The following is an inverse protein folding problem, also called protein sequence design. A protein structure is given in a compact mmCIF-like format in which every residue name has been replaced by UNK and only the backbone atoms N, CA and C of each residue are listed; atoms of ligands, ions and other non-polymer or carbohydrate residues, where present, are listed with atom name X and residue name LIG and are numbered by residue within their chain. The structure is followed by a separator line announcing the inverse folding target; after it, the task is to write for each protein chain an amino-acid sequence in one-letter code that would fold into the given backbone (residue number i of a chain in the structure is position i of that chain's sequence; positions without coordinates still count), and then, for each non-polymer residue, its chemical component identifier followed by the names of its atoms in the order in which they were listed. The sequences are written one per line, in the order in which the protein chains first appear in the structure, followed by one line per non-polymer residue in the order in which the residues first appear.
data_IF_324468226075
#
_entry.id   IF_324468226075
#
_cell.length_a   1.000
_cell.length_b   1.000
_cell.length_c   1.000
_cell.angle_alpha   90.00
_cell.angle_beta   90.00
_cell.angle_gamma   90.00
#
_symmetry.space_group_name_H-M   'P 1'
#
loop_
_entity.id
_entity.type
_entity.pdbx_description
1 polymer ?
#
# COMPACT_ATOMS: atom_id res chain seq x y z
N UNK A 1 14.73 -40.60 52.09
CA UNK A 1 13.80 -40.11 50.99
C UNK A 1 14.21 -40.15 49.77
N UNK A 2 13.33 -40.67 48.76
CA UNK A 2 13.53 -40.44 47.60
C UNK A 2 12.91 -39.38 46.59
N UNK A 3 14.16 -39.53 45.37
CA UNK A 3 14.12 -38.47 44.61
C UNK A 3 12.30 -38.76 43.44
N UNK A 4 12.76 -37.50 42.43
CA UNK A 4 12.16 -37.25 41.28
C UNK A 4 10.49 -37.15 40.91
N UNK A 5 10.71 -35.39 40.20
CA UNK A 5 9.77 -35.70 38.62
C UNK A 5 9.24 -34.39 38.56
N UNK A 6 9.60 -33.64 37.51
CA UNK A 6 9.37 -32.78 36.42
C UNK A 6 8.34 -31.59 36.37
N UNK A 7 8.43 -30.66 36.00
CA UNK A 7 7.47 -30.26 35.50
C UNK A 7 6.76 -30.78 34.02
N UNK A 8 5.58 -30.31 33.81
CA UNK A 8 5.09 -29.24 32.72
C UNK A 8 3.53 -28.41 33.23
N UNK A 9 3.13 -27.49 32.24
CA UNK A 9 2.29 -26.96 31.99
C UNK A 9 1.54 -25.36 33.26
N UNK A 10 1.00 -24.52 32.54
CA UNK A 10 0.33 -24.26 31.51
C UNK A 10 0.62 -23.31 30.91
N UNK A 11 0.34 -23.11 29.31
CA UNK A 11 0.58 -21.46 28.77
C UNK A 11 -1.00 -20.77 29.08
N UNK A 12 0.19 -19.61 29.55
CA UNK A 12 -0.95 -18.50 29.36
C UNK A 12 -1.56 -18.38 27.70
N UNK A 13 -2.92 -17.76 27.48
CA UNK A 13 -3.07 -17.43 25.97
C UNK A 13 -2.30 -16.51 25.56
N UNK A 14 -1.40 -17.17 24.34
CA UNK A 14 -0.79 -16.95 23.45
C UNK A 14 -1.75 -15.60 22.87
N UNK A 15 -1.38 -14.58 23.32
CA UNK A 15 -2.05 -13.42 22.44
C UNK A 15 -1.91 -13.34 21.19
N UNK A 16 -3.19 -13.57 20.64
CA UNK A 16 -3.13 -13.54 19.25
C UNK A 16 -2.91 -11.94 19.10
N UNK A 17 -1.26 -11.52 18.47
CA UNK A 17 -0.77 -10.38 18.23
C UNK A 17 -1.79 -9.94 17.47
N UNK A 18 -3.53 -9.57 17.30
CA UNK A 18 -3.92 -8.52 16.29
C UNK A 18 -2.50 -7.01 16.07
N UNK A 19 -1.75 -7.76 15.25
CA UNK A 19 -0.99 -6.78 14.80
C UNK A 19 -1.90 -5.43 14.07
N UNK A 20 -2.15 -4.65 15.19
CA UNK A 20 -3.30 -3.62 14.47
C UNK A 20 -1.81 -3.04 13.58
N UNK A 21 -2.42 -2.82 12.18
CA UNK A 21 -1.75 -2.84 11.06
C UNK A 21 -2.67 -0.92 11.24
N UNK A 22 -1.76 -0.07 10.86
CA UNK A 22 -1.83 1.75 10.53
C UNK A 22 -1.75 1.72 8.80
N UNK A 23 -3.35 2.20 8.75
CA UNK A 23 -3.02 2.63 7.05
C UNK A 23 -3.32 3.61 7.17
N UNK A 24 -2.03 4.30 5.84
CA UNK A 24 -2.58 5.80 5.57
C UNK A 24 -3.03 5.77 4.13
N UNK A 25 -4.21 6.71 3.30
CA UNK A 25 -4.09 6.75 1.92
C UNK A 25 -4.48 8.23 1.21
N UNK A 26 -3.60 8.18 0.38
CA UNK A 26 -3.45 9.55 0.39
C UNK A 26 -3.49 9.49 -0.91
N UNK A 27 -3.23 10.84 -1.69
CA UNK A 27 -3.35 11.11 -3.39
C UNK A 27 -2.39 12.33 -3.41
N UNK A 28 -1.76 12.81 -4.41
CA UNK A 28 -0.93 13.55 -5.01
C UNK A 28 -1.35 13.84 -6.15
N UNK A 29 -0.84 15.27 -7.03
CA UNK A 29 -0.61 15.40 -8.57
C UNK A 29 0.37 14.92 -9.12
N UNK A 30 0.38 14.20 -10.12
CA UNK A 30 1.61 13.96 -11.14
C UNK A 30 2.46 14.93 -11.40
N UNK A 31 3.64 15.31 -11.43
CA UNK A 31 4.37 15.99 -11.68
C UNK A 31 5.65 15.84 -13.22
N UNK A 32 5.33 14.25 -13.17
CA UNK A 32 6.50 14.21 -14.40
C UNK A 32 5.49 14.26 -15.52
N UNK A 33 6.55 14.59 -16.25
CA UNK A 33 6.23 14.90 -17.88
C UNK A 33 5.92 13.49 -18.63
N UNK A 34 4.75 13.74 -19.01
CA UNK A 34 3.93 11.73 -19.85
C UNK A 34 4.93 11.25 -20.36
N UNK A 35 6.17 11.86 -21.15
CA UNK A 35 7.47 11.27 -21.76
C UNK A 35 8.22 10.71 -21.02
N UNK A 36 8.32 11.27 -19.24
CA UNK A 36 9.29 10.73 -18.81
C UNK A 36 8.51 9.56 -17.67
N UNK A 37 7.18 9.74 -17.97
CA UNK A 37 6.29 8.87 -16.80
C UNK A 37 6.85 7.05 -16.99
N UNK A 38 7.22 6.01 -17.89
CA UNK A 38 7.24 5.22 -18.37
C UNK A 38 8.51 5.15 -17.60
N UNK A 39 10.00 5.49 -17.43
CA UNK A 39 11.12 5.37 -17.06
C UNK A 39 10.75 5.41 -15.35
N UNK A 40 10.13 6.64 -15.09
CA UNK A 40 10.20 7.66 -13.78
C UNK A 40 9.71 6.81 -12.94
N UNK A 41 8.33 6.50 -13.78
CA UNK A 41 7.72 5.05 -12.65
C UNK A 41 8.28 3.95 -12.43
N UNK A 42 8.85 3.64 -13.13
CA UNK A 42 9.96 2.11 -13.17
C UNK A 42 10.93 2.61 -12.06
N UNK A 43 11.74 3.75 -12.18
CA UNK A 43 12.50 3.87 -10.77
C UNK A 43 11.36 3.97 -9.86
N UNK A 44 10.53 4.98 -9.44
CA UNK A 44 10.03 4.93 -8.19
C UNK A 44 9.18 3.57 -7.93
N UNK A 45 9.26 2.56 -8.43
CA UNK A 45 8.39 1.39 -8.06
C UNK A 45 9.31 0.66 -7.34
N UNK A 46 10.62 0.50 -8.10
CA UNK A 46 11.71 -0.16 -7.94
C UNK A 46 12.45 0.22 -6.46
N UNK A 47 12.90 1.19 -6.38
CA UNK A 47 13.07 2.20 -5.11
C UNK A 47 11.59 2.04 -3.83
N UNK A 48 10.52 2.07 -3.99
CA UNK A 48 9.45 2.31 -3.32
C UNK A 48 9.13 0.81 -2.56
N UNK A 49 9.64 -0.21 -3.76
CA UNK A 49 9.71 -1.87 -3.33
C UNK A 49 10.43 -1.81 -2.24
N UNK A 50 12.00 -1.43 -2.88
CA UNK A 50 13.10 -2.27 -1.31
C UNK A 50 13.06 -0.85 -0.24
N UNK A 51 12.59 -0.07 -0.14
CA UNK A 51 11.76 0.89 0.63
C UNK A 51 10.99 0.08 1.83
N UNK A 52 9.98 0.02 1.10
CA UNK A 52 9.04 -1.01 1.62
C UNK A 52 9.33 -1.81 2.33
N UNK A 53 9.87 -2.86 1.49
CA UNK A 53 10.28 -4.30 2.25
C UNK A 53 10.83 -3.79 3.29
N UNK A 54 12.19 -2.65 3.37
CA UNK A 54 13.08 -2.97 4.50
C UNK A 54 12.38 -1.82 6.16
N UNK A 55 11.67 -1.52 5.08
CA UNK A 55 10.28 -0.53 6.23
C UNK A 55 9.08 -1.45 6.80
N UNK A 56 9.06 -3.08 6.64
CA UNK A 56 7.59 -3.40 6.77
C UNK A 56 6.54 -3.12 6.22
N UNK A 57 6.56 -2.14 5.32
CA UNK A 57 5.70 -1.60 5.02
C UNK A 57 5.04 -2.07 3.70
N UNK A 58 3.46 -2.40 3.44
CA UNK A 58 2.75 -3.04 2.51
C UNK A 58 1.72 -2.07 1.89
N UNK A 59 1.29 -2.76 1.11
CA UNK A 59 0.02 -1.68 0.14
C UNK A 59 -0.19 -1.78 -1.20
N UNK A 60 -0.76 -0.57 -2.01
CA UNK A 60 -0.82 -0.66 -3.17
C UNK A 60 -0.65 0.79 -3.64
N UNK A 61 -0.38 1.03 -5.06
CA UNK A 61 -0.35 2.48 -5.61
C UNK A 61 -1.00 2.14 -7.01
N UNK A 62 -2.25 3.22 -6.94
CA UNK A 62 -2.91 3.50 -8.22
C UNK A 62 -2.58 4.66 -8.66
N UNK A 63 -2.51 4.86 -10.08
CA UNK A 63 -1.94 5.50 -10.90
C UNK A 63 -2.88 6.14 -12.30
N UNK A 64 -3.04 7.37 -11.85
CA UNK A 64 -4.10 7.34 -13.25
C UNK A 64 -3.38 8.78 -13.69
N UNK A 65 -3.85 9.47 -15.40
CA UNK A 65 -2.93 10.43 -16.02
C UNK A 65 -2.54 11.55 -15.62
N UNK A 66 -3.13 12.03 -13.96
CA UNK A 66 -2.45 13.03 -13.74
C UNK A 66 -2.56 13.10 -11.62
N UNK A 67 -3.08 11.71 -11.15
CA UNK A 67 -2.77 11.57 -9.77
C UNK A 67 -2.02 10.28 -9.65
N UNK A 68 -1.57 10.54 -8.56
CA UNK A 68 -1.07 8.92 -7.85
C UNK A 68 -2.01 9.15 -6.46
N UNK A 69 -2.65 7.47 -6.22
CA UNK A 69 -3.15 7.35 -4.94
C UNK A 69 -2.82 6.20 -4.45
N UNK A 70 -2.25 5.92 -3.43
CA UNK A 70 -1.58 5.55 -2.85
C UNK A 70 -1.56 4.77 -1.25
N UNK A 71 -2.16 3.45 -0.86
CA UNK A 71 -2.28 2.79 0.20
C UNK A 71 -0.72 2.63 0.95
N UNK A 72 -0.50 2.90 2.03
CA UNK A 72 0.54 2.58 2.89
C UNK A 72 0.03 1.80 4.51
N UNK A 73 0.16 0.45 4.39
CA UNK A 73 0.02 -0.47 5.39
C UNK A 73 0.68 -0.59 6.09
N UNK A 74 1.31 -1.10 7.75
CA UNK A 74 2.36 -1.13 8.54
C UNK A 74 2.08 -0.64 9.66
N UNK A 75 3.55 -0.91 11.17
CA UNK A 75 3.33 0.16 12.04
C UNK A 75 3.58 1.42 11.73
N UNK A 76 2.57 2.05 12.76
CA UNK A 76 2.15 3.28 12.31
C UNK A 76 3.28 4.56 12.29
N UNK A 77 4.21 4.46 13.26
CA UNK A 77 5.65 5.31 13.16
C UNK A 77 6.05 5.21 11.89
N UNK A 78 6.50 4.08 11.24
CA UNK A 78 7.23 3.19 10.16
C UNK A 78 6.39 4.35 8.54
N UNK A 79 4.89 3.68 9.05
CA UNK A 79 4.17 4.57 7.83
C UNK A 79 4.36 6.08 7.76
N UNK A 80 4.31 6.31 9.04
CA UNK A 80 4.02 7.72 8.92
C UNK A 80 5.47 8.41 8.46
N UNK A 81 6.55 7.75 8.82
CA UNK A 81 8.41 8.19 8.40
C UNK A 81 8.30 8.07 6.92
N UNK A 82 8.30 7.04 6.28
CA UNK A 82 7.67 7.18 5.00
C UNK A 82 6.71 7.98 4.22
N UNK A 83 5.85 8.05 4.67
CA UNK A 83 5.39 9.23 4.31
C UNK A 83 5.43 10.52 4.27
N UNK A 84 6.36 11.05 5.52
CA UNK A 84 6.82 12.01 5.81
C UNK A 84 8.43 12.37 4.40
N UNK A 85 8.34 11.19 3.93
CA UNK A 85 9.54 10.90 2.36
C UNK A 85 9.18 11.07 1.62
N UNK A 86 7.77 10.75 1.32
CA UNK A 86 7.10 10.69 0.05
C UNK A 86 6.55 12.26 -0.42
N UNK A 87 6.26 13.21 1.15
CA UNK A 87 5.29 14.05 1.09
C UNK A 87 6.49 15.16 0.04
N UNK A 88 7.65 14.86 0.34
CA UNK A 88 8.56 15.59 0.00
C UNK A 88 9.45 15.48 -1.37
N UNK A 89 8.49 14.53 -2.01
CA UNK A 89 9.11 13.70 -3.29
C UNK A 89 8.83 14.50 -4.58
N UNK A 90 9.50 15.47 -5.26
CA UNK A 90 9.05 16.18 -6.69
C UNK A 90 8.40 15.57 -7.46
N UNK A 91 8.63 14.31 -7.73
CA UNK A 91 7.46 14.02 -8.56
C UNK A 91 6.20 14.25 -8.71
N UNK A 92 5.74 14.58 -7.11
CA UNK A 92 4.30 15.00 -7.27
C UNK A 92 4.20 16.17 -6.49
N UNK A 93 3.29 16.92 -6.69
CA UNK A 93 2.81 17.98 -5.80
C UNK A 93 1.15 17.40 -5.09
N UNK A 94 0.38 18.59 -4.29
CA UNK A 94 -0.84 18.66 -3.96
C UNK A 94 -1.08 17.41 -3.16
N UNK A 95 -0.25 17.07 -2.22
CA UNK A 95 -0.24 15.92 -1.55
C UNK A 95 -1.68 16.15 -0.19
N UNK A 96 -2.28 15.03 -0.38
CA UNK A 96 -3.88 15.39 0.54
C UNK A 96 -4.18 13.63 0.84
N UNK A 97 -3.89 13.60 2.23
CA UNK A 97 -4.25 12.48 2.95
C UNK A 97 -5.38 12.22 2.89
N UNK A 98 -6.44 11.47 2.62
CA UNK A 98 -7.85 11.16 2.71
C UNK A 98 -8.31 9.80 3.62
N UNK A 99 -7.04 9.22 4.33
CA UNK A 99 -7.93 8.18 5.37
C UNK A 99 -6.24 7.97 6.18
N UNK A 100 -6.75 8.08 7.50
CA UNK A 100 -4.95 7.73 8.14
C UNK A 100 -5.54 6.85 9.51
N UNK A 101 -5.84 5.96 9.76
CA UNK A 101 -6.02 5.32 11.00
C UNK A 101 -5.63 3.27 11.55
N UNK A 102 -5.67 3.43 12.31
CA UNK A 102 -5.54 1.80 12.94
C UNK A 102 -6.70 0.81 11.87
N UNK A 103 -6.28 -0.31 11.29
CA UNK A 103 -7.27 -1.00 10.48
C UNK A 103 -6.94 -2.85 11.42
N UNK A 104 -7.73 -3.71 11.17
CA UNK A 104 -7.65 -4.82 11.48
C UNK A 104 -7.08 -5.65 11.06
N UNK A 105 -6.02 -5.11 9.91
CA UNK A 105 -4.82 -6.20 9.33
C UNK A 105 -4.85 -5.35 7.61
N UNK A 106 -3.57 -5.75 7.01
CA UNK A 106 -3.36 -5.58 5.79
C UNK A 106 -4.15 -5.85 4.51
N UNK A 107 -4.76 -5.07 3.92
CA UNK A 107 -5.62 -5.25 2.96
C UNK A 107 -4.52 -5.87 1.89
N UNK A 108 -3.69 -5.40 1.27
CA UNK A 108 -2.45 -5.78 0.69
C UNK A 108 -1.12 -6.05 1.35
N UNK A 109 -1.10 -7.27 2.03
CA UNK A 109 0.04 -8.46 2.57
C UNK A 109 1.44 -8.64 1.38
N UNK A 110 1.09 -8.15 0.69
CA UNK A 110 2.21 -7.79 -0.56
C UNK A 110 1.60 -6.66 -1.75
N UNK A 111 2.98 -6.27 -1.89
CA UNK A 111 2.89 -4.59 -2.39
C UNK A 111 2.22 -5.54 -3.96
N UNK A 112 1.15 -4.54 -4.29
CA UNK A 112 0.42 -4.55 -5.34
C UNK A 112 0.45 -3.04 -6.38
N UNK A 113 0.19 -3.09 -7.32
CA UNK A 113 0.26 -1.80 -7.87
C UNK A 113 -0.84 -1.88 -9.13
N UNK A 114 -1.95 -0.85 -8.60
CA UNK A 114 -3.16 -0.31 -9.96
C UNK A 114 -3.09 0.26 -10.69
N UNK A 115 -3.08 0.18 -12.16
CA UNK A 115 -3.21 1.08 -13.01
C UNK A 115 -4.39 1.45 -13.41
N UNK A 116 -4.72 2.41 -13.48
CA UNK A 116 -6.70 3.17 -13.70
C UNK A 116 -6.35 3.99 -15.05
N UNK A 117 -7.07 3.47 -16.16
CA UNK A 117 -7.29 3.97 -17.39
C UNK A 117 -8.46 4.80 -16.92
N UNK A 118 -8.15 6.25 -17.31
CA UNK A 118 -9.77 7.05 -16.94
C UNK A 118 -10.70 7.13 -17.71
N UNK A 119 -10.71 5.97 -18.86
CA UNK A 119 -11.96 5.34 -19.99
C UNK A 119 -12.56 4.51 -19.33
N UNK A 120 -11.57 3.39 -18.54
CA UNK A 120 -12.20 2.08 -18.40
C UNK A 120 -12.02 1.36 -19.36
N UNK A 121 -11.27 1.55 -20.73
CA UNK A 121 -11.43 0.93 -21.94
C UNK A 121 -9.96 0.00 -21.59
N UNK A 122 -8.96 0.08 -20.54
CA UNK A 122 -8.15 -0.69 -20.39
C UNK A 122 -8.59 -1.18 -18.45
N UNK A 123 -8.58 -2.85 -18.64
CA UNK A 123 -8.64 -3.26 -17.22
C UNK A 123 -7.65 -2.58 -16.19
N UNK A 124 -8.09 -2.79 -14.92
CA UNK A 124 -7.42 -1.30 -13.59
C UNK A 124 -6.45 -3.47 -14.08
N UNK A 125 -4.65 -2.78 -14.17
CA UNK A 125 -3.95 -3.64 -14.30
C UNK A 125 -3.13 -3.58 -12.87
N UNK A 126 -3.89 -4.17 -11.93
CA UNK A 126 -3.14 -4.91 -10.82
C UNK A 126 -1.79 -5.63 -11.17
N UNK A 127 -0.82 -4.76 -11.11
CA UNK A 127 0.57 -5.56 -11.16
C UNK A 127 0.89 -6.25 -9.65
N UNK A 128 1.03 -7.33 -9.45
CA UNK A 128 1.27 -7.48 -7.93
C UNK A 128 2.71 -7.94 -8.39
N UNK A 129 3.72 -7.37 -7.68
CA UNK A 129 5.38 -7.28 -7.39
C UNK A 129 5.38 -9.06 -6.77
N UNK A 130 5.95 -10.36 -7.64
CA UNK A 130 6.34 -11.00 -7.15
C UNK A 130 7.81 -11.29 -7.04
N UNK A 131 8.75 -10.84 -5.87
CA UNK A 131 10.15 -11.57 -5.92
C UNK A 131 11.20 -10.72 -7.44
N UNK A 132 11.09 -10.62 -8.22
CA UNK A 132 11.71 -10.59 -9.47
C UNK A 132 11.06 -9.66 -10.41
N UNK A 133 9.38 -9.91 -10.56
CA UNK A 133 9.03 -10.09 -11.98
C UNK A 133 7.69 -8.89 -11.36
N UNK A 134 7.25 -7.88 -12.07
CA UNK A 134 6.15 -6.96 -12.08
C UNK A 134 5.11 -7.90 -13.28
N UNK A 135 3.90 -8.89 -13.06
CA UNK A 135 3.38 -9.42 -13.56
C UNK A 135 1.77 -8.57 -13.52
N UNK A 136 0.71 -8.81 -14.70
CA UNK A 136 -0.47 -8.53 -14.39
C UNK A 136 -1.33 -9.34 -13.43
N UNK A 137 -1.77 -9.24 -12.42
CA UNK A 137 -2.75 -9.87 -11.17
C UNK A 137 -3.85 -10.68 -12.06
N UNK A 138 -3.33 -11.41 -13.00
CA UNK A 138 -4.51 -12.36 -13.78
C UNK A 138 -4.71 -13.19 -12.89
N UNK A 139 -5.79 -13.38 -12.32
CA UNK A 139 -6.42 -14.22 -12.21
C UNK A 139 -6.98 -15.22 -10.49
N UNK A 140 -6.38 -14.04 -9.23
CA UNK A 140 -7.48 -14.30 -8.40
C UNK A 140 -8.22 -12.83 -7.98
N UNK A 141 -9.18 -13.44 -7.32
CA UNK A 141 -10.32 -12.09 -7.50
C UNK A 141 -9.95 -10.77 -6.07
N UNK A 142 -9.65 -9.83 -5.89
CA UNK A 142 -9.88 -9.24 -4.80
C UNK A 142 -10.50 -9.86 -3.73
N UNK A 143 -10.12 -9.66 -2.34
CA UNK A 143 -10.68 -9.84 -1.25
C UNK A 143 -11.80 -8.61 -0.76
N UNK A 144 -13.03 -8.94 -0.03
CA UNK A 144 -13.62 -7.67 0.04
C UNK A 144 -13.16 -6.38 0.78
N UNK A 145 -11.74 -6.87 1.58
CA UNK A 145 -11.40 -5.91 1.97
C UNK A 145 -9.99 -5.26 1.42
N UNK A 146 -9.81 -5.63 0.05
CA UNK A 146 -8.71 -5.19 -1.05
C UNK A 146 -9.80 -4.38 -1.70
N UNK A 147 -10.78 -5.03 -2.23
CA UNK A 147 -12.06 -4.57 -2.82
C UNK A 147 -12.91 -2.98 -2.49
N UNK A 148 -12.83 -2.46 -1.11
CA UNK A 148 -13.29 -1.72 -0.19
C UNK A 148 -12.17 -0.34 -0.52
N UNK A 149 -10.94 -0.66 -0.36
CA UNK A 149 -9.46 0.01 -0.62
C UNK A 149 -9.45 0.63 -1.36
N UNK A 150 -9.38 -0.20 -2.80
CA UNK A 150 -9.38 0.21 -4.30
C UNK A 150 -10.54 1.14 -4.47
N UNK A 151 -11.50 0.73 -4.18
CA UNK A 151 -13.11 1.52 -4.23
C UNK A 151 -12.59 3.12 -3.87
N UNK A 152 -12.22 3.04 -2.72
CA UNK A 152 -11.82 4.07 -2.11
C UNK A 152 -10.78 4.91 -3.48
N UNK A 153 -10.01 4.24 -3.75
CA UNK A 153 -8.15 4.78 -4.32
C UNK A 153 -9.07 5.22 -5.76
N UNK A 154 -9.90 4.75 -6.38
CA UNK A 154 -10.28 4.66 -7.42
C UNK A 154 -11.05 5.92 -7.38
N UNK A 155 -11.87 6.12 -6.71
CA UNK A 155 -12.96 7.31 -6.11
C UNK A 155 -11.76 8.49 -6.21
N UNK A 156 -10.70 8.24 -5.38
CA UNK A 156 -9.57 9.29 -5.29
C UNK A 156 -9.06 10.18 -6.16
N UNK A 157 -9.18 8.98 -7.28
CA UNK A 157 -8.33 8.87 -8.74
C UNK A 157 -8.75 9.94 -9.35
N UNK A 158 -10.55 9.49 -9.50
CA UNK A 158 -11.32 10.40 -10.54
C UNK A 158 -12.33 11.56 -9.77
N UNK A 159 -12.48 11.74 -8.60
CA UNK A 159 -13.20 12.93 -8.62
C UNK A 159 -11.98 14.01 -8.08
N UNK A 160 -12.27 15.49 -8.09
CA UNK A 160 -12.03 16.50 -7.87
C UNK A 160 -11.13 16.36 -6.22
N UNK A 161 -10.14 17.18 -6.47
CA UNK A 161 -9.76 17.71 -4.78
C UNK A 161 -11.04 17.63 -3.83
N UNK A 162 -10.99 17.02 -2.85
CA UNK A 162 -11.64 17.82 -1.77
C UNK A 162 -10.86 18.65 -1.49
N UNK A 163 -11.79 20.23 -1.66
CA UNK A 163 -11.21 21.47 -1.30
C UNK A 163 -11.32 21.59 0.33
N UNK A 164 -10.49 21.54 0.60
CA UNK A 164 -10.34 21.93 2.11
C UNK A 164 -11.09 23.03 2.42
#
# INVERSE_FOLDING_TARGET
MAARTRLPTAGGPRAMSEETTFRLIYRSRIRIAPQQRPAELGKLFTTARSNNKRAGITGALLLSDQRFVQTLEGDEARVRSVFATIERDSRHDEVSVLEAGPVDGRAFPHWAMARVSQDGSAPDTYLIAREASVTPATSRGTSERQEAVLQVMRQAARGPAPVV
#
